data_IF_574588589857
#
_entry.id   IF_574588589857
#
_cell.length_a   1.000
_cell.length_b   1.000
_cell.length_c   1.000
_cell.angle_alpha   90.00
_cell.angle_beta   90.00
_cell.angle_gamma   90.00
#
_symmetry.space_group_name_H-M   'P 1'
#
loop_
_entity.id
_entity.type
_entity.pdbx_description
1 polymer ?
#
# COMPACT_ATOMS: atom_id res chain seq x y z
N UNK A 1 3.74 -16.51 29.07
CA UNK A 1 2.76 -16.26 28.03
C UNK A 1 3.61 -16.50 26.56
N UNK A 2 2.97 -17.84 25.98
CA UNK A 2 3.90 -17.86 24.66
C UNK A 2 2.52 -16.82 23.52
N UNK A 3 3.62 -15.83 22.77
CA UNK A 3 3.24 -15.13 21.95
C UNK A 3 3.05 -16.18 20.51
N UNK A 4 1.77 -16.36 20.00
CA UNK A 4 1.39 -16.56 19.06
C UNK A 4 2.04 -15.93 17.52
N UNK A 5 3.28 -16.77 17.32
CA UNK A 5 3.77 -16.23 15.80
C UNK A 5 3.16 -16.05 15.03
N UNK A 6 1.96 -15.92 14.26
CA UNK A 6 1.41 -16.06 12.72
C UNK A 6 2.13 -16.09 11.69
N UNK A 7 2.14 -16.78 10.56
CA UNK A 7 2.83 -16.74 9.38
C UNK A 7 1.68 -15.28 8.60
N UNK A 8 2.48 -14.71 7.41
CA UNK A 8 2.33 -13.93 6.61
C UNK A 8 0.94 -14.25 6.25
N UNK A 9 0.50 -15.31 5.51
CA UNK A 9 -0.81 -16.20 5.03
C UNK A 9 -1.87 -16.03 6.29
N UNK A 10 -1.07 -16.19 7.53
CA UNK A 10 -2.21 -16.19 8.43
C UNK A 10 -2.81 -14.66 9.14
N UNK A 11 -1.97 -13.97 8.93
CA UNK A 11 -2.29 -12.44 9.21
C UNK A 11 -3.16 -12.12 7.89
N UNK A 12 -3.08 -12.56 6.98
CA UNK A 12 -3.65 -11.85 5.61
C UNK A 12 -5.05 -12.38 5.98
N UNK A 13 -5.38 -13.93 6.35
CA UNK A 13 -6.49 -14.65 6.64
C UNK A 13 -7.40 -13.76 7.94
N UNK A 14 -6.71 -13.12 8.66
CA UNK A 14 -7.69 -12.28 10.12
C UNK A 14 -8.01 -11.34 9.71
N UNK A 15 -7.44 -10.16 7.88
CA UNK A 15 -7.50 -9.27 7.72
C UNK A 15 -8.86 -9.29 6.70
N UNK A 16 -9.68 -10.37 6.66
CA UNK A 16 -10.56 -10.50 5.40
C UNK A 16 -10.13 -10.96 3.98
N UNK A 17 -9.36 -11.13 2.62
CA UNK A 17 -8.97 -11.57 1.86
C UNK A 17 -8.70 -10.19 1.12
N UNK A 18 -9.97 -9.32 0.88
CA UNK A 18 -10.03 -7.87 0.15
C UNK A 18 -9.31 -7.31 1.11
N UNK A 19 -8.87 -6.74 2.77
CA UNK A 19 -8.83 -5.68 3.34
C UNK A 19 -7.57 -4.77 3.05
N UNK A 20 -7.46 -3.58 2.95
CA UNK A 20 -6.16 -2.83 2.34
C UNK A 20 -6.05 -1.71 3.23
N UNK A 21 -5.21 -1.35 3.42
CA UNK A 21 -4.93 -0.02 4.35
C UNK A 21 -4.04 1.17 3.38
N UNK A 22 -4.37 2.25 3.55
CA UNK A 22 -3.88 3.67 2.29
C UNK A 22 -2.99 4.36 3.37
N UNK A 23 -1.92 4.33 2.91
CA UNK A 23 -0.54 5.01 3.94
C UNK A 23 -0.24 5.90 2.81
N UNK A 24 0.73 7.58 3.45
CA UNK A 24 1.45 8.45 2.97
C UNK A 24 2.88 7.48 2.85
N UNK A 25 3.37 7.55 1.75
CA UNK A 25 4.86 7.33 1.48
C UNK A 25 5.57 8.61 0.62
N UNK A 26 6.85 9.05 0.87
CA UNK A 26 7.64 9.67 0.38
C UNK A 26 7.76 9.51 -1.03
N UNK A 27 8.23 9.89 -1.96
CA UNK A 27 8.53 10.23 -3.98
C UNK A 27 9.61 9.08 -3.32
N UNK A 28 10.73 9.66 -2.30
CA UNK A 28 12.46 8.99 -2.47
C UNK A 28 12.23 7.38 -2.19
N UNK A 29 11.04 7.01 -0.89
CA UNK A 29 10.97 5.84 -0.38
C UNK A 29 10.50 4.72 -1.79
N UNK A 30 9.48 5.37 -2.46
CA UNK A 30 9.17 4.53 -4.07
C UNK A 30 10.78 4.87 -4.90
N UNK A 31 11.06 5.55 -5.12
CA UNK A 31 12.10 5.50 -5.86
C UNK A 31 13.67 4.93 -5.38
N UNK A 32 13.75 4.70 -4.39
CA UNK A 32 14.19 3.87 -3.66
C UNK A 32 14.22 2.48 -4.07
N UNK A 33 12.62 1.61 -3.59
CA UNK A 33 12.41 0.41 -3.81
C UNK A 33 11.71 -0.11 -5.18
N UNK A 34 12.05 0.66 -6.13
CA UNK A 34 11.10 0.41 -7.27
C UNK A 34 12.62 0.41 -8.28
N UNK A 35 12.96 -0.19 -9.42
CA UNK A 35 13.62 -0.65 -9.85
C UNK A 35 13.42 0.84 -11.49
N UNK A 36 14.33 1.90 -11.42
CA UNK A 36 14.64 3.24 -11.70
C UNK A 36 13.66 2.42 -13.79
N UNK A 37 13.89 1.30 -14.07
CA UNK A 37 13.14 1.00 -15.45
C UNK A 37 11.75 1.46 -15.78
N UNK A 38 11.27 0.48 -14.55
CA UNK A 38 9.59 0.30 -13.94
C UNK A 38 9.09 1.80 -13.85
N UNK A 39 9.60 3.01 -13.91
CA UNK A 39 9.79 4.25 -13.55
C UNK A 39 9.41 4.88 -14.69
N UNK A 40 8.60 5.15 -15.68
CA UNK A 40 8.54 5.48 -16.61
C UNK A 40 6.97 6.60 -16.84
N UNK A 41 7.55 8.15 -17.37
CA UNK A 41 6.23 8.97 -17.74
C UNK A 41 6.10 9.47 -16.09
N UNK A 42 6.66 9.79 -15.41
CA UNK A 42 6.85 10.67 -14.26
C UNK A 42 7.79 11.52 -13.72
N UNK A 43 7.57 13.08 -13.32
CA UNK A 43 7.97 13.35 -12.79
C UNK A 43 8.16 13.78 -11.49
N UNK A 44 9.02 12.84 -10.54
CA UNK A 44 8.48 12.81 -9.00
C UNK A 44 9.36 13.66 -8.26
N UNK A 45 9.23 14.52 -7.34
CA UNK A 45 10.21 15.57 -6.62
C UNK A 45 9.95 14.60 -5.33
N UNK A 46 11.57 14.02 -4.82
CA UNK A 46 11.83 13.46 -3.55
C UNK A 46 10.90 13.51 -2.32
N UNK A 47 10.59 14.98 -2.43
CA UNK A 47 10.12 15.39 -0.91
C UNK A 47 8.38 15.14 -1.53
N UNK A 48 8.01 14.75 -2.45
CA UNK A 48 6.71 14.72 -2.89
C UNK A 48 5.77 13.44 -1.85
N UNK A 49 4.53 13.65 -1.28
CA UNK A 49 4.05 12.88 -0.71
C UNK A 49 3.10 12.09 -1.79
N UNK A 50 3.28 10.74 -1.95
CA UNK A 50 2.30 9.25 -2.15
C UNK A 50 1.27 9.05 -1.77
N UNK A 51 0.62 7.81 -1.86
CA UNK A 51 0.03 6.99 -1.11
C UNK A 51 -0.33 5.58 -1.36
N UNK A 52 0.28 4.84 -0.81
CA UNK A 52 0.67 3.42 -0.95
C UNK A 52 -0.26 2.61 -0.41
N UNK A 53 -1.12 2.06 -1.54
CA UNK A 53 -2.05 0.60 -0.67
C UNK A 53 -1.68 -0.63 -0.66
N UNK A 54 -1.78 -0.96 0.75
CA UNK A 54 -1.08 -2.30 0.89
C UNK A 54 -2.18 -3.19 1.54
N UNK A 55 -1.73 -4.76 1.23
CA UNK A 55 -2.52 -5.73 1.94
C UNK A 55 -2.41 -5.48 3.29
N UNK A 56 -3.50 -6.28 4.47
CA UNK A 56 -2.95 -6.92 5.73
C UNK A 56 -1.56 -7.78 6.00
N UNK A 57 -0.94 -7.99 4.99
CA UNK A 57 0.35 -8.80 4.98
C UNK A 57 1.37 -7.49 4.97
N UNK A 58 0.87 -6.79 4.37
CA UNK A 58 1.97 -5.68 4.25
C UNK A 58 2.79 -5.82 2.50
N UNK A 59 2.11 -6.50 1.71
CA UNK A 59 2.27 -6.35 0.69
C UNK A 59 1.79 -4.76 -0.01
N UNK A 60 2.87 -4.22 -0.91
CA UNK A 60 2.29 -3.02 -1.42
C UNK A 60 1.72 -3.29 -2.94
N UNK A 61 0.31 -3.30 -2.95
CA UNK A 61 -0.55 -3.51 -4.25
C UNK A 61 -0.20 -2.20 -5.37
N UNK A 62 -0.30 -0.84 -4.94
CA UNK A 62 -0.82 0.47 -5.76
C UNK A 62 0.12 1.78 -4.89
N UNK A 63 0.76 2.51 -5.38
CA UNK A 63 1.02 3.58 -5.71
C UNK A 63 0.39 4.94 -6.10
N UNK A 64 -0.48 6.01 -5.62
CA UNK A 64 -1.28 6.74 -6.25
C UNK A 64 -0.68 7.84 -5.69
N UNK A 65 -0.78 9.46 -6.43
CA UNK A 65 -0.55 10.96 -6.22
C UNK A 65 -1.68 11.23 -5.29
N UNK A 66 -2.34 10.79 -4.85
CA UNK A 66 -3.49 11.45 -4.24
C UNK A 66 -4.45 10.21 -3.16
N UNK A 67 -4.93 10.47 -1.73
CA UNK A 67 -5.43 9.68 -1.27
C UNK A 67 -6.90 9.50 -1.35
N UNK A 68 -7.57 10.42 -2.19
CA UNK A 68 -9.04 9.58 -2.83
C UNK A 68 -8.99 8.88 -4.31
N UNK A 69 -8.04 8.98 -5.08
CA UNK A 69 -7.70 7.79 -5.88
C UNK A 69 -6.90 6.81 -5.67
N UNK A 70 -6.23 7.02 -4.75
CA UNK A 70 -5.66 5.51 -3.33
C UNK A 70 -6.83 4.63 -3.09
N UNK A 71 -8.22 5.07 -2.19
CA UNK A 71 -9.27 4.74 -2.14
C UNK A 71 -10.17 4.31 -2.97
N UNK A 72 -10.11 4.89 -4.23
CA UNK A 72 -10.99 4.85 -5.12
C UNK A 72 -10.87 3.75 -5.67
N UNK A 73 -9.08 3.42 -6.06
CA UNK A 73 -8.73 2.00 -6.92
C UNK A 73 -8.89 0.97 -6.04
N UNK A 74 -8.46 1.36 -4.74
CA UNK A 74 -9.31 0.25 -3.57
C UNK A 74 -10.48 -0.26 -4.08
N UNK A 75 -11.85 0.49 -4.19
CA UNK A 75 -12.83 -0.17 -4.56
C UNK A 75 -13.34 -0.58 -5.80
N UNK A 76 -12.45 0.03 -7.09
CA UNK A 76 -12.75 -0.21 -8.44
C UNK A 76 -12.23 -1.81 -8.38
N UNK A 77 -11.17 -2.41 -7.53
CA UNK A 77 -10.71 -3.56 -7.41
C UNK A 77 -11.37 -4.61 -6.41
N UNK A 78 -12.55 -3.92 -5.72
CA UNK A 78 -13.45 -5.07 -4.84
C UNK A 78 -12.94 -4.89 -3.47
N UNK A 79 -11.71 -4.25 -3.39
CA UNK A 79 -11.06 -4.53 -1.85
C UNK A 79 -11.79 -3.56 -1.04
N UNK A 80 -11.56 -3.87 0.02
CA UNK A 80 -11.91 -2.96 1.23
C UNK A 80 -10.83 -2.03 1.80
N UNK A 81 -10.86 -0.81 1.46
CA UNK A 81 -9.83 0.01 2.15
C UNK A 81 -9.99 0.49 3.55
N UNK A 82 -9.65 0.23 5.25
CA UNK A 82 -9.66 0.82 6.00
C UNK A 82 -8.68 1.59 6.55
N UNK A 83 -9.48 2.76 6.95
CA UNK A 83 -8.34 4.12 7.50
C UNK A 83 -7.89 3.72 9.39
N UNK A 84 -6.33 3.37 9.00
CA UNK A 84 -5.43 3.49 10.41
C UNK A 84 -5.19 4.83 10.51
N UNK A 85 -5.71 5.86 11.58
CA UNK A 85 -5.67 6.49 12.16
C UNK A 85 -5.64 7.07 13.45
#
# INVERSE_FOLDING_TARGET
MMTPVLSTEAFAALGAPNLVYVRPVSAAEILASVPSAQIQGFDLAPDQTLYAVHRADGERLAVLTDRDSAVAAALAHELAPVSVH
#
